data_IF_401970017968
#
_entry.id   IF_401970017968
#
_cell.length_a   1.000
_cell.length_b   1.000
_cell.length_c   1.000
_cell.angle_alpha   90.00
_cell.angle_beta   90.00
_cell.angle_gamma   90.00
#
_symmetry.space_group_name_H-M   'P 1'
#
loop_
_entity.id
_entity.type
_entity.pdbx_description
1 polymer ?
#
# COMPACT_ATOMS: atom_id res chain seq x y z
N UNK A 1 -18.20 -18.72 -7.99
CA UNK A 1 -16.89 -18.76 -6.97
C UNK A 1 -17.55 -19.42 -5.59
N UNK A 2 -16.88 -20.45 -4.82
CA UNK A 2 -17.39 -20.92 -3.73
C UNK A 2 -16.73 -20.64 -2.82
N UNK A 3 -16.96 -20.98 -1.66
CA UNK A 3 -16.06 -20.97 -0.35
C UNK A 3 -14.74 -21.50 -0.40
N UNK A 4 -14.58 -22.66 -1.24
CA UNK A 4 -13.38 -23.20 -1.27
C UNK A 4 -12.18 -22.66 -2.25
N UNK A 5 -13.11 -21.76 -3.57
CA UNK A 5 -12.23 -21.15 -4.00
C UNK A 5 -11.71 -19.83 -3.70
N UNK A 6 -12.84 -19.30 -3.06
CA UNK A 6 -11.94 -18.14 -2.25
C UNK A 6 -11.32 -17.68 -1.43
N UNK A 7 -11.27 -19.11 -0.62
CA UNK A 7 -9.89 -19.53 0.20
C UNK A 7 -8.27 -19.51 -0.50
N UNK A 8 -8.61 -20.40 -1.79
CA UNK A 8 -7.36 -20.26 -2.63
C UNK A 8 -6.84 -19.00 -3.06
N UNK A 9 -8.06 -18.25 -3.60
CA UNK A 9 -7.66 -16.54 -3.92
C UNK A 9 -6.79 -16.05 -3.00
N UNK A 10 -7.73 -15.97 -2.03
CA UNK A 10 -6.92 -15.29 -0.16
C UNK A 10 -5.48 -15.92 0.27
N UNK A 11 -5.40 -16.88 -0.73
CA UNK A 11 -4.31 -18.27 -0.01
C UNK A 11 -2.88 -17.53 -1.02
N UNK A 12 -3.58 -17.77 -2.41
CA UNK A 12 -2.31 -16.83 -3.42
C UNK A 12 -2.11 -15.85 -3.67
N UNK A 13 -2.75 -15.21 -3.11
CA UNK A 13 -2.90 -13.54 -2.89
C UNK A 13 -1.75 -13.06 -2.15
N UNK A 14 -1.22 -14.18 -1.36
CA UNK A 14 -0.34 -14.75 0.48
C UNK A 14 0.57 -15.07 0.08
N UNK A 15 0.47 -16.19 -0.81
CA UNK A 15 1.67 -16.94 -1.07
C UNK A 15 2.24 -16.99 -2.23
N UNK A 16 1.73 -16.44 -3.85
CA UNK A 16 2.09 -16.62 -4.83
C UNK A 16 2.28 -17.72 -5.41
N UNK A 17 2.01 -19.09 -4.66
CA UNK A 17 2.05 -20.51 -4.97
C UNK A 17 1.01 -21.39 -5.13
N UNK A 18 0.10 -21.40 -6.11
CA UNK A 18 -1.01 -22.41 -6.17
C UNK A 18 -1.15 -23.72 -5.70
N UNK A 19 -0.05 -24.58 -5.81
CA UNK A 19 -0.38 -25.71 -5.32
C UNK A 19 -0.50 -25.33 -3.44
N UNK A 20 0.45 -24.59 -3.27
CA UNK A 20 0.09 -24.34 -1.24
C UNK A 20 -1.14 -23.83 -1.35
N UNK A 21 -1.57 -22.85 -2.24
CA UNK A 21 -2.98 -22.31 -2.01
C UNK A 21 -3.86 -23.09 -2.01
N UNK A 22 -4.35 -23.97 -2.97
CA UNK A 22 -4.83 -25.20 -3.11
C UNK A 22 -5.18 -26.46 -1.86
N UNK A 23 -3.90 -26.91 -1.46
CA UNK A 23 -4.07 -27.27 -0.04
C UNK A 23 -3.93 -26.85 1.04
N UNK A 24 -3.86 -25.22 0.98
CA UNK A 24 -4.42 -24.24 2.11
C UNK A 24 -6.33 -24.13 2.28
N UNK A 25 -6.73 -24.21 1.35
CA UNK A 25 -7.98 -23.78 0.65
C UNK A 25 -8.66 -25.70 1.10
N UNK A 26 -8.07 -26.56 1.29
CA UNK A 26 -8.81 -27.71 1.82
C UNK A 26 -8.98 -28.67 0.30
N UNK A 27 -8.01 -28.26 -0.81
CA UNK A 27 -8.24 -29.28 -2.21
C UNK A 27 -7.47 -31.43 -1.44
N UNK A 28 -7.94 -32.22 -1.75
CA UNK A 28 -7.77 -33.15 -0.81
C UNK A 28 -6.88 -34.26 -1.77
N UNK A 29 -6.91 -34.13 -3.37
CA UNK A 29 -6.34 -34.53 -4.59
C UNK A 29 -6.22 -33.59 -5.46
N UNK A 30 -4.96 -33.80 -5.70
CA UNK A 30 -4.15 -33.15 -7.12
C UNK A 30 -3.84 -31.92 -6.61
N UNK A 31 -3.60 -31.47 -5.92
CA UNK A 31 -3.70 -29.63 -5.50
C UNK A 31 -2.78 -28.60 -6.23
N UNK A 32 -2.00 -29.53 -7.17
CA UNK A 32 -1.37 -28.79 -8.59
C UNK A 32 -2.15 -29.02 -9.69
N UNK A 33 -2.38 -29.67 -10.15
CA UNK A 33 -3.51 -29.19 -11.29
C UNK A 33 -4.49 -28.52 -11.23
N UNK A 34 -5.31 -28.64 -9.82
CA UNK A 34 -6.69 -28.11 -9.12
C UNK A 34 -6.23 -26.93 -9.15
N UNK A 35 -5.28 -26.01 -8.64
CA UNK A 35 -4.74 -24.96 -8.34
C UNK A 35 -4.71 -24.34 -9.60
N UNK A 36 -3.89 -24.84 -10.73
CA UNK A 36 -3.86 -24.33 -11.76
C UNK A 36 -4.62 -24.21 -13.22
N UNK A 37 -5.83 -25.27 -12.77
CA UNK A 37 -6.97 -24.86 -13.54
C UNK A 37 -8.02 -23.87 -12.79
N UNK A 38 -7.63 -23.95 -11.70
CA UNK A 38 -8.91 -22.60 -11.01
C UNK A 38 -7.77 -21.40 -11.74
N UNK A 39 -6.83 -20.99 -11.74
CA UNK A 39 -6.27 -19.56 -12.29
C UNK A 39 -6.11 -19.60 -14.00
N UNK A 40 -7.02 -20.69 -14.28
CA UNK A 40 -7.23 -20.24 -15.76
C UNK A 40 -8.73 -19.89 -16.47
N UNK A 41 -9.33 -19.47 -15.07
CA UNK A 41 -10.67 -18.85 -14.88
C UNK A 41 -10.99 -18.03 -14.91
N UNK A 42 -11.71 -17.15 -15.69
CA UNK A 42 -12.01 -15.42 -15.67
C UNK A 42 -12.40 -14.86 -14.14
N UNK A 43 -13.86 -15.89 -13.43
CA UNK A 43 -14.15 -15.74 -12.26
C UNK A 43 -12.74 -15.74 -11.27
N UNK A 44 -12.06 -16.15 -11.21
CA UNK A 44 -10.75 -16.40 -10.20
C UNK A 44 -9.99 -15.30 -10.38
N UNK A 45 -9.39 -15.64 -11.66
CA UNK A 45 -8.66 -14.34 -11.88
C UNK A 45 -8.67 -12.82 -11.60
N UNK A 46 -10.43 -12.50 -12.15
CA UNK A 46 -10.86 -11.02 -11.62
C UNK A 46 -11.20 -11.17 -10.24
N UNK A 47 -11.26 -12.35 -9.38
CA UNK A 47 -11.12 -11.97 -7.72
C UNK A 47 -9.85 -11.89 -7.00
N UNK A 48 -8.62 -12.72 -7.96
CA UNK A 48 -7.08 -12.70 -7.36
C UNK A 48 -6.76 -10.45 -7.93
N UNK A 49 -6.97 -10.23 -8.70
CA UNK A 49 -6.65 -8.75 -8.93
C UNK A 49 -7.47 -8.17 -7.96
N UNK A 50 -9.04 -8.46 -8.13
CA UNK A 50 -9.69 -7.48 -6.92
C UNK A 50 -8.89 -7.45 -5.49
N UNK A 51 -8.55 -8.75 -4.91
CA UNK A 51 -7.63 -9.06 -3.88
C UNK A 51 -6.19 -8.59 -4.12
N UNK A 52 -5.79 -8.45 -4.78
CA UNK A 52 -4.12 -7.85 -4.92
C UNK A 52 -4.47 -6.50 -4.61
N UNK A 53 -5.13 -6.12 -5.89
CA UNK A 53 -5.48 -4.49 -5.51
C UNK A 53 -6.05 -3.72 -3.75
N UNK A 54 -6.96 -4.51 -3.39
CA UNK A 54 -6.82 -4.55 -1.75
C UNK A 54 -5.83 -4.80 -0.81
N UNK A 55 -4.85 -5.41 -1.08
CA UNK A 55 -3.75 -6.18 -0.37
C UNK A 55 -2.49 -4.80 -0.67
N UNK A 56 -2.59 -4.46 -1.96
CA UNK A 56 -1.72 -3.29 -2.24
C UNK A 56 -2.46 -2.04 -1.12
N UNK A 57 -3.12 -1.78 -1.33
CA UNK A 57 -3.83 -0.61 -0.38
C UNK A 57 -3.65 -0.77 1.14
N UNK A 58 -3.74 -2.14 1.82
CA UNK A 58 -3.61 -2.24 2.81
C UNK A 58 -2.18 -2.05 3.13
N UNK A 59 -1.43 -3.15 2.20
CA UNK A 59 0.57 -2.92 2.83
C UNK A 59 0.80 -1.33 2.46
N UNK A 60 0.41 -0.77 1.58
CA UNK A 60 0.46 0.74 2.03
C UNK A 60 0.34 1.57 2.78
N UNK A 61 -0.91 1.28 3.14
CA UNK A 61 -1.72 1.69 3.89
C UNK A 61 -0.70 1.58 5.60
N UNK A 62 -0.09 0.36 6.05
CA UNK A 62 0.71 -0.24 6.82
C UNK A 62 2.06 0.35 6.65
N UNK A 63 2.43 0.46 5.39
CA UNK A 63 3.90 1.41 5.15
C UNK A 63 3.81 2.40 5.96
N UNK A 64 2.74 3.21 5.69
CA UNK A 64 2.71 4.68 5.85
C UNK A 64 2.45 4.84 7.33
N UNK A 65 1.30 4.02 7.67
CA UNK A 65 1.42 4.10 9.52
C UNK A 65 2.69 3.84 9.84
N UNK A 66 3.58 3.23 9.85
CA UNK A 66 5.06 2.80 9.97
C UNK A 66 5.73 4.11 9.92
N UNK A 67 6.05 4.52 9.19
CA UNK A 67 6.81 5.96 8.38
C UNK A 67 6.16 7.07 9.32
N UNK A 68 4.95 7.30 9.64
CA UNK A 68 4.03 7.93 10.52
C UNK A 68 4.67 8.05 11.96
N UNK A 69 5.13 6.43 12.40
CA UNK A 69 5.40 6.54 13.79
C UNK A 69 7.29 6.75 13.68
N UNK A 70 7.60 6.42 13.00
CA UNK A 70 9.34 6.97 12.69
C UNK A 70 9.43 8.41 12.79
N UNK A 71 8.92 9.41 11.59
CA UNK A 71 8.76 10.72 11.23
C UNK A 71 8.57 11.71 12.45
N UNK A 72 7.33 11.09 13.29
CA UNK A 72 6.08 12.03 14.29
C UNK A 72 6.44 11.27 15.65
N UNK A 73 6.75 9.65 16.27
CA UNK A 73 7.01 9.55 17.37
C UNK A 73 7.77 9.95 18.14
N UNK A 74 7.35 9.73 19.51
CA UNK A 74 8.29 10.47 20.30
C UNK A 74 9.30 8.95 20.92
N UNK A 75 10.50 9.97 21.72
CA UNK A 75 11.74 8.75 22.28
C UNK A 75 11.45 8.57 23.56
N UNK A 76 10.57 8.88 24.11
CA UNK A 76 10.61 9.33 25.50
C UNK A 76 11.24 7.56 26.22
N UNK A 77 9.95 6.93 25.82
CA UNK A 77 10.19 5.10 26.62
C UNK A 77 12.24 4.93 25.80
N UNK A 78 12.61 5.60 25.00
CA UNK A 78 14.28 5.02 24.94
C UNK A 78 15.25 5.92 25.36
N UNK A 79 14.88 7.07 25.92
CA UNK A 79 15.30 8.54 26.79
C UNK A 79 15.26 7.35 28.30
N UNK A 80 14.21 7.60 28.42
CA UNK A 80 14.39 6.67 29.48
C UNK A 80 15.04 4.88 30.21
N UNK A 81 14.52 4.68 28.89
CA UNK A 81 15.57 3.43 28.96
C UNK A 81 17.85 3.29 29.37
N UNK A 82 17.27 4.66 28.75
CA UNK A 82 18.82 5.35 28.81
C UNK A 82 19.51 5.49 29.99
N UNK A 83 18.33 5.63 31.27
CA UNK A 83 18.92 5.57 32.55
C UNK A 83 18.31 4.85 33.30
N UNK A 84 18.04 3.91 32.84
CA UNK A 84 17.49 2.45 33.68
C UNK A 84 18.70 1.76 33.98
N UNK A 85 19.04 1.49 34.96
CA UNK A 85 20.10 0.81 35.31
C UNK A 85 19.89 -0.70 36.00
N UNK A 86 18.72 -0.87 35.95
CA UNK A 86 18.21 -2.77 35.84
C UNK A 86 16.56 -2.71 35.57
N UNK A 87 16.24 -2.37 34.66
CA UNK A 87 15.22 -2.64 33.93
C UNK A 87 14.35 -3.85 33.99
N UNK A 88 12.93 -3.65 34.93
CA UNK A 88 12.22 -5.49 35.15
C UNK A 88 12.03 -5.94 33.39
N UNK A 89 11.86 -6.80 33.46
CA UNK A 89 11.56 -7.59 32.20
C UNK A 89 10.00 -6.86 31.46
N UNK A 90 8.74 -6.88 32.87
CA UNK A 90 7.85 -6.52 32.49
C UNK A 90 7.52 -4.76 31.94
N UNK A 91 8.41 -4.00 32.39
CA UNK A 91 8.50 -2.65 32.19
C UNK A 91 9.07 -2.65 30.65
N UNK A 92 10.26 -3.48 30.29
CA UNK A 92 10.20 -3.30 29.05
C UNK A 92 9.72 -3.42 27.88
N UNK A 93 8.81 -4.61 28.14
CA UNK A 93 7.62 -5.18 27.17
C UNK A 93 6.87 -4.18 27.03
N UNK A 94 6.37 -3.48 28.03
CA UNK A 94 5.56 -1.99 27.43
C UNK A 94 6.56 -0.75 27.07
N UNK A 95 7.58 -0.64 26.95
CA UNK A 95 8.04 0.67 26.22
C UNK A 95 8.11 0.83 24.82
N UNK A 96 7.55 1.81 24.10
CA UNK A 96 7.87 2.23 22.69
C UNK A 96 9.05 2.52 22.61
N UNK A 97 9.81 1.53 21.62
CA UNK A 97 10.88 1.41 20.82
C UNK A 97 10.51 1.43 19.51
N UNK A 98 9.91 1.79 18.99
CA UNK A 98 9.60 1.78 17.47
C UNK A 98 10.29 2.39 16.69
N UNK A 99 11.28 3.90 17.37
CA UNK A 99 11.99 4.68 16.68
C UNK A 99 13.52 4.21 16.72
N UNK A 100 13.60 3.26 17.32
CA UNK A 100 14.75 2.63 17.79
C UNK A 100 15.95 1.34 16.95
N UNK A 101 16.65 2.18 15.73
CA UNK A 101 17.15 1.16 15.16
C UNK A 101 18.58 0.02 15.60
N UNK A 102 18.89 0.60 16.81
CA UNK A 102 20.38 -0.24 17.33
C UNK A 102 19.83 0.29 19.13
N UNK A 103 20.32 -0.96 19.70
CA UNK A 103 20.83 -0.78 21.21
C UNK A 103 21.95 -1.60 21.27
N UNK A 104 23.17 -0.56 21.78
CA UNK A 104 24.29 -1.52 22.20
C UNK A 104 25.23 -0.96 23.88
N UNK A 105 25.85 -1.66 24.09
CA UNK A 105 26.37 -1.52 25.23
C UNK A 105 28.10 -1.57 25.16
N UNK A 106 28.72 -0.95 24.89
CA UNK A 106 30.23 -0.98 24.28
C UNK A 106 30.74 -1.51 25.70
N UNK A 107 32.10 -1.70 25.28
CA UNK A 107 32.93 -2.18 27.02
C UNK A 107 33.21 -0.99 27.94
N UNK A 108 32.48 -0.09 27.68
CA UNK A 108 33.10 1.48 28.66
C UNK A 108 31.87 1.14 29.50
N UNK A 109 31.19 0.49 29.18
CA UNK A 109 29.45 0.14 30.38
C UNK A 109 28.13 1.45 29.60
N UNK A 110 28.58 2.05 29.31
CA UNK A 110 27.55 2.90 28.91
C UNK A 110 26.44 2.05 27.78
N UNK A 111 24.84 2.95 27.78
CA UNK A 111 24.58 2.08 26.62
C UNK A 111 23.73 3.39 25.68
N UNK A 112 23.97 2.67 24.60
CA UNK A 112 23.78 3.79 23.44
C UNK A 112 22.95 2.90 22.62
N UNK A 113 21.97 4.15 22.17
CA UNK A 113 21.08 4.40 21.10
C UNK A 113 20.96 4.61 20.05
N UNK A 114 20.46 4.27 19.17
CA UNK A 114 20.27 4.54 17.49
C UNK A 114 18.87 4.89 17.18
N UNK A 115 19.02 6.03 17.04
CA UNK A 115 17.12 5.99 15.98
C UNK A 115 16.90 5.80 14.08
N UNK A 116 15.89 5.74 14.05
CA UNK A 116 16.05 5.40 12.55
C UNK A 116 15.73 7.09 12.25
N UNK A 117 16.07 7.39 10.96
CA UNK A 117 16.41 8.68 10.18
C UNK A 117 15.14 9.14 9.86
N UNK A 118 15.07 10.52 10.84
CA UNK A 118 13.19 11.16 10.23
C UNK A 118 12.96 11.36 8.89
N UNK A 119 14.22 11.89 8.49
CA UNK A 119 13.85 12.91 6.99
C UNK A 119 13.78 11.77 5.69
N UNK A 120 14.28 10.64 6.04
CA UNK A 120 14.36 9.50 5.66
C UNK A 120 12.73 8.93 5.44
N UNK A 121 12.12 9.31 6.69
CA UNK A 121 10.56 8.77 7.26
C UNK A 121 9.48 9.59 6.17
N UNK A 122 10.07 10.88 6.15
CA UNK A 122 9.21 12.34 5.77
C UNK A 122 8.97 12.10 3.88
N UNK A 123 10.39 11.49 3.58
CA UNK A 123 10.83 11.35 2.42
C UNK A 123 9.51 10.13 2.17
N UNK A 124 9.50 9.47 2.18
CA UNK A 124 8.63 8.05 2.12
C UNK A 124 7.44 8.28 2.26
N UNK A 125 7.23 9.01 3.33
CA UNK A 125 5.65 9.38 3.23
C UNK A 125 5.27 10.17 2.19
N UNK A 126 6.06 11.46 1.67
CA UNK A 126 5.89 12.69 0.58
C UNK A 126 5.72 11.71 -0.67
N UNK A 127 6.65 10.62 -1.29
CA UNK A 127 6.90 10.09 -2.24
C UNK A 127 5.47 8.57 -2.37
N UNK A 128 5.02 8.48 -1.45
CA UNK A 128 3.92 7.91 -1.20
C UNK A 128 2.54 8.29 -1.70
N UNK A 129 2.32 9.93 -1.45
CA UNK A 129 1.32 10.51 -1.83
C UNK A 129 0.90 11.48 -2.99
N UNK A 130 2.07 11.16 -3.91
CA UNK A 130 2.38 11.69 -5.31
C UNK A 130 1.62 10.52 -6.46
N UNK A 131 2.16 8.92 -5.97
CA UNK A 131 2.15 8.03 -6.43
C UNK A 131 0.37 7.74 -7.01
N UNK A 132 -0.68 8.29 -6.06
CA UNK A 132 -2.10 7.84 -5.93
C UNK A 132 -3.22 8.40 -6.72
N UNK A 133 -2.75 9.42 -7.46
CA UNK A 133 -3.60 10.16 -8.31
C UNK A 133 -2.58 11.29 -9.84
N UNK A 134 -1.46 11.18 -9.84
CA UNK A 134 -0.59 12.31 -10.68
C UNK A 134 -1.01 11.80 -12.02
N UNK A 135 -1.03 10.48 -12.24
CA UNK A 135 -1.55 9.76 -13.61
C UNK A 135 -2.83 9.84 -14.62
N UNK A 136 -3.57 9.45 -13.19
CA UNK A 136 -5.00 9.73 -13.25
C UNK A 136 -5.61 10.98 -13.60
N UNK A 137 -5.08 11.86 -13.06
CA UNK A 137 -5.79 13.53 -12.47
C UNK A 137 -4.71 13.94 -14.03
N UNK A 138 -3.78 13.91 -14.38
CA UNK A 138 -3.25 14.19 -15.51
C UNK A 138 -3.99 13.51 -17.06
N UNK A 139 -4.38 12.18 -17.00
CA UNK A 139 -4.76 11.70 -18.00
C UNK A 139 -6.26 12.35 -18.12
N UNK A 140 -6.88 12.54 -17.39
CA UNK A 140 -8.34 13.21 -17.46
C UNK A 140 -8.44 14.54 -17.72
N UNK A 141 -7.32 15.18 -16.98
CA UNK A 141 -7.14 16.59 -17.68
C UNK A 141 -6.99 16.89 -18.98
N UNK A 142 -6.48 15.75 -19.90
CA UNK A 142 -6.17 15.83 -21.02
C UNK A 142 -7.62 15.99 -21.87
N UNK A 143 -8.37 14.39 -21.62
CA UNK A 143 -9.71 14.07 -21.80
C UNK A 143 -10.55 15.28 -21.79
N UNK A 144 -10.17 15.73 -20.94
CA UNK A 144 -11.25 17.29 -20.69
C UNK A 144 -10.74 18.39 -21.55
N UNK A 145 -9.55 18.64 -21.66
CA UNK A 145 -8.90 19.21 -23.03
C UNK A 145 -9.76 18.95 -24.79
N UNK A 146 -9.13 17.96 -24.84
CA UNK A 146 -9.49 17.33 -26.31
C UNK A 146 -11.26 17.65 -26.41
N UNK A 147 -12.10 17.40 -25.24
CA UNK A 147 -13.15 17.61 -25.62
C UNK A 147 -13.56 19.03 -25.57
N UNK A 148 -13.13 19.52 -24.67
CA UNK A 148 -13.19 21.46 -25.12
C UNK A 148 -13.05 21.73 -26.71
N UNK A 149 -11.66 21.00 -26.98
CA UNK A 149 -11.67 21.48 -28.71
C UNK A 149 -12.79 21.39 -29.49
N UNK A 150 -13.49 19.60 -29.60
CA UNK A 150 -13.79 19.42 -30.47
C UNK A 150 -15.19 19.95 -30.56
N UNK A 151 -15.84 20.55 -28.98
CA UNK A 151 -17.26 21.47 -28.81
C UNK A 151 -16.89 22.68 -29.30
N UNK A 152 -15.77 23.27 -29.36
CA UNK A 152 -14.81 24.61 -29.78
C UNK A 152 -15.29 24.82 -31.16
N UNK A 153 -15.09 23.78 -32.05
CA UNK A 153 -14.97 23.62 -33.65
C UNK A 153 -16.48 23.35 -33.88
N UNK A 154 -17.80 22.99 -33.39
CA UNK A 154 -18.59 22.93 -33.58
C UNK A 154 -19.60 24.26 -33.65
N UNK A 155 -19.28 25.47 -32.85
CA UNK A 155 -19.44 26.85 -32.31
C UNK A 155 -19.35 27.97 -33.55
N UNK A 156 -18.95 27.46 -34.45
CA UNK A 156 -18.31 29.00 -35.56
C UNK A 156 -18.73 28.53 -36.46
N UNK A 157 -20.02 27.65 -36.97
CA UNK A 157 -20.57 27.30 -38.39
C UNK A 157 -22.02 27.70 -38.29
N UNK A 158 -22.17 28.80 -37.11
CA UNK A 158 -23.61 29.22 -37.01
C UNK A 158 -24.09 30.73 -36.83
N UNK A 159 -23.13 31.91 -37.74
CA UNK A 159 -23.46 33.35 -37.56
C UNK A 159 -22.57 33.51 -39.13
N UNK A 160 -23.77 34.13 -39.58
CA UNK A 160 -24.41 34.59 -40.95
C UNK A 160 -25.67 33.52 -41.47
N UNK A 161 -26.81 33.84 -41.49
CA UNK A 161 -27.06 34.84 -42.77
C UNK A 161 -28.27 35.48 -41.95
N UNK A 162 -28.05 36.66 -41.47
CA UNK A 162 -29.19 37.74 -41.59
C UNK A 162 -29.54 38.50 -43.07
N UNK A 163 -30.47 38.31 -43.99
CA UNK A 163 -30.68 39.39 -44.54
C UNK A 163 -31.79 40.03 -44.30
N UNK A 164 -31.63 41.23 -43.93
CA UNK A 164 -32.99 42.42 -44.19
C UNK A 164 -33.42 42.42 -45.64
N UNK A 165 -34.86 42.88 -45.76
CA UNK A 165 -35.35 43.03 -46.82
C UNK A 165 -37.01 43.30 -46.59
N UNK A 166 -36.94 44.61 -46.92
CA UNK A 166 -38.10 45.34 -46.52
C UNK A 166 -39.72 44.88 -46.13
#
# INVERSE_FOLDING_TARGET
MTRQERQFCCNYVSSGNSTQAAVLAGCKEDPETWGENLLCREDIADEIARLLVIRKKTVSSMAVTGYKKLAFGGIGDAVSLLYMENPDVEKLKNMDLYCVSEIRRPKEGAMEIKFFDRLKALEKLEAGSLEDNGAVSFFEALNRGASAVNNSGSRQERTEIEYGGD
#
